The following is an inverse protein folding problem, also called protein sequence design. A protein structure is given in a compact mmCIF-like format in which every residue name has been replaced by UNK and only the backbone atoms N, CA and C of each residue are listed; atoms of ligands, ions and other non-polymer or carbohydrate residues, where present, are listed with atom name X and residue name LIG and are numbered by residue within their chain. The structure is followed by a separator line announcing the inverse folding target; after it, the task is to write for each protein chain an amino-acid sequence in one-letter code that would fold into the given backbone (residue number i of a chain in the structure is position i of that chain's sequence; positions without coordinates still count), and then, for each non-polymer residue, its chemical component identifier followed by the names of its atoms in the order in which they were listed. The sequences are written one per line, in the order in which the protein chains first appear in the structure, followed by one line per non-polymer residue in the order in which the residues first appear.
data_IF_057623254703
#
_entry.id   IF_057623254703
#
_cell.length_a   1.000
_cell.length_b   1.000
_cell.length_c   1.000
_cell.angle_alpha   90.00
_cell.angle_beta   90.00
_cell.angle_gamma   90.00
#
_symmetry.space_group_name_H-M   'P 1'
#
loop_
_entity.id
_entity.type
_entity.pdbx_description
1 polymer ?
#
# COMPACT_ATOMS: atom_id res chain seq x y z
N UNK A 1 4.90 -17.55 -10.76
CA UNK A 1 3.51 -16.56 -9.38
C UNK A 1 3.71 -15.10 -9.94
N UNK A 2 2.24 -14.81 -9.90
CA UNK A 2 2.48 -13.03 -9.57
C UNK A 2 2.11 -12.10 -8.21
N UNK A 3 2.99 -12.02 -8.01
CA UNK A 3 2.96 -11.28 -6.27
C UNK A 3 1.64 -9.79 -6.69
N UNK A 4 0.49 -10.01 -5.55
CA UNK A 4 -0.24 -8.57 -5.92
C UNK A 4 0.34 -8.13 -4.60
N UNK A 5 0.51 -6.77 -4.93
CA UNK A 5 0.71 -5.46 -3.81
C UNK A 5 -0.71 -4.73 -3.44
N UNK A 6 -1.07 -4.48 -2.56
CA UNK A 6 -2.00 -3.69 -1.71
C UNK A 6 -1.37 -2.29 -1.04
N UNK A 7 -2.23 -1.04 -1.54
CA UNK A 7 -2.38 0.29 -0.60
C UNK A 7 -3.11 0.29 -0.02
N UNK A 8 -3.04 0.10 1.11
CA UNK A 8 -3.79 0.67 2.10
C UNK A 8 -3.90 2.23 2.82
N UNK A 9 -5.07 2.54 3.55
CA UNK A 9 -4.87 3.91 4.56
C UNK A 9 -5.27 3.71 5.68
N UNK A 10 -4.40 3.70 6.32
CA UNK A 10 -4.53 3.19 7.76
C UNK A 10 -6.05 3.83 8.27
N UNK A 11 -6.42 3.18 9.08
CA UNK A 11 -7.82 3.74 9.70
C UNK A 11 -8.81 4.23 9.33
N UNK A 12 -8.96 3.31 7.87
CA UNK A 12 -9.83 3.36 6.83
C UNK A 12 -10.06 1.91 6.31
N UNK A 13 -11.16 1.86 5.26
CA UNK A 13 -11.28 0.56 4.88
C UNK A 13 -10.94 0.75 2.74
N UNK A 14 -9.96 1.44 2.83
CA UNK A 14 -9.43 1.87 1.49
C UNK A 14 -8.37 0.76 1.71
N UNK A 15 -8.59 -0.13 0.90
CA UNK A 15 -7.52 -1.34 0.49
C UNK A 15 -7.33 -0.81 -1.16
N UNK A 16 -6.50 -0.70 -2.23
CA UNK A 16 -6.48 -1.37 -3.49
C UNK A 16 -5.08 -2.47 -4.12
N UNK A 17 -5.72 -3.04 -5.00
CA UNK A 17 -4.69 -4.51 -5.36
C UNK A 17 -4.58 -3.82 -6.51
N UNK A 18 -2.87 -3.99 -6.12
CA UNK A 18 -2.14 -3.86 -8.09
C UNK A 18 -1.01 -4.44 -8.20
N UNK A 19 -1.02 -4.66 -9.33
CA UNK A 19 -0.20 -6.11 -9.95
C UNK A 19 1.42 -5.81 -9.98
N UNK A 20 1.88 -4.80 -10.05
CA UNK A 20 3.69 -4.26 -9.84
C UNK A 20 3.78 -3.03 -8.51
N UNK A 21 4.76 -3.49 -8.22
CA UNK A 21 5.45 -2.83 -6.71
C UNK A 21 5.46 -1.38 -7.85
N UNK A 22 5.82 -1.06 -8.90
CA UNK A 22 6.09 0.15 -9.20
C UNK A 22 4.46 1.07 -9.33
N UNK A 23 3.28 -0.05 -10.07
CA UNK A 23 2.36 0.96 -9.34
C UNK A 23 1.88 1.28 -8.55
N UNK A 24 2.08 0.27 -7.39
CA UNK A 24 1.72 0.35 -6.05
C UNK A 24 2.00 1.37 -5.22
N UNK A 25 3.73 1.70 -5.70
CA UNK A 25 4.14 2.80 -5.09
C UNK A 25 3.89 4.43 -5.31
N UNK A 26 3.31 4.38 -6.63
CA UNK A 26 2.32 5.20 -7.20
C UNK A 26 1.29 5.99 -6.56
N UNK A 27 0.39 4.48 -6.49
CA UNK A 27 -0.64 5.06 -5.69
C UNK A 27 -0.89 5.13 -4.21
N UNK A 28 0.60 4.72 -3.76
CA UNK A 28 0.71 4.68 -2.15
C UNK A 28 0.70 6.17 -1.95
N UNK A 29 1.87 7.03 -2.83
CA UNK A 29 1.98 8.36 -2.96
C UNK A 29 0.77 9.09 -2.93
N UNK A 30 0.02 9.11 -4.31
CA UNK A 30 -1.08 9.55 -4.35
C UNK A 30 -2.59 9.60 -3.37
N UNK A 31 -2.64 8.72 -2.66
CA UNK A 31 -3.21 8.07 -1.60
C UNK A 31 -2.60 8.76 -0.11
N UNK A 32 -1.29 9.25 0.02
CA UNK A 32 -0.75 9.52 1.17
C UNK A 32 -0.71 11.07 1.08
N UNK A 33 -1.17 11.55 -0.08
CA UNK A 33 -1.46 12.92 -0.24
C UNK A 33 -2.96 13.43 -0.02
N UNK A 34 -3.82 12.19 -0.05
CA UNK A 34 -5.32 12.70 0.02
C UNK A 34 -5.59 12.72 1.65
N UNK A 35 -5.11 11.29 2.30
CA UNK A 35 -5.66 11.15 3.16
C UNK A 35 -4.76 11.09 4.87
N UNK A 36 -3.34 11.43 4.27
CA UNK A 36 -2.22 11.65 4.86
C UNK A 36 -1.14 10.59 4.85
N UNK A 37 -2.04 9.20 5.07
CA UNK A 37 -0.59 8.50 5.27
C UNK A 37 -1.31 6.84 4.56
N UNK A 38 -0.34 6.51 3.84
CA UNK A 38 -0.94 5.27 2.93
C UNK A 38 0.17 3.89 3.07
N UNK A 39 -0.08 2.88 2.82
CA UNK A 39 1.31 1.89 2.94
C UNK A 39 1.23 1.09 1.89
N UNK A 40 2.23 0.48 1.49
CA UNK A 40 1.78 -0.16 0.71
C UNK A 40 2.29 -2.23 1.45
N UNK A 41 1.35 -2.91 0.96
CA UNK A 41 1.56 -4.42 2.25
C UNK A 41 1.42 -4.98 0.91
N UNK A 42 2.14 -6.25 1.13
CA UNK A 42 2.12 -7.28 0.52
C UNK A 42 1.86 -8.93 1.15
N UNK A 43 1.45 -10.27 1.08
CA UNK A 43 1.73 -11.26 1.96
C UNK A 43 2.00 -12.09 1.22
N UNK A 44 2.95 -12.72 2.41
CA UNK A 44 3.53 -13.58 2.20
C UNK A 44 3.38 -15.11 1.72
N UNK A 45 3.82 -16.03 1.39
CA UNK A 45 3.02 -17.38 1.14
C UNK A 45 2.45 -18.21 2.24
N UNK A 46 3.12 -17.89 3.39
CA UNK A 46 2.07 -18.78 4.54
C UNK A 46 0.83 -17.69 5.15
N UNK A 47 1.04 -16.43 4.22
CA UNK A 47 -0.05 -15.35 4.75
C UNK A 47 -0.09 -14.85 5.76
N UNK A 48 1.05 -14.11 6.18
CA UNK A 48 2.18 -13.29 6.88
C UNK A 48 1.81 -12.12 5.71
N UNK A 49 1.15 -10.86 6.77
CA UNK A 49 1.18 -9.27 6.49
C UNK A 49 2.65 -8.70 6.13
N UNK A 50 3.04 -7.97 4.96
CA UNK A 50 4.31 -7.74 5.37
C UNK A 50 3.92 -6.16 4.71
N UNK A 51 4.26 -5.10 5.50
CA UNK A 51 4.28 -4.01 5.06
C UNK A 51 5.82 -3.40 4.61
N UNK A 52 5.43 -2.99 3.18
CA UNK A 52 7.02 -2.97 2.17
C UNK A 52 7.17 -1.61 2.75
N UNK A 53 6.63 -0.30 2.58
CA UNK A 53 6.64 0.55 3.31
C UNK A 53 5.79 1.52 3.06
N UNK A 54 6.16 2.78 3.67
CA UNK A 54 4.81 3.81 3.70
C UNK A 54 5.05 5.25 3.21
N UNK A 55 4.00 5.64 3.04
CA UNK A 55 4.19 7.40 3.03
C UNK A 55 3.38 8.19 3.95
N UNK A 56 4.07 9.23 4.67
CA UNK A 56 3.55 9.79 5.62
C UNK A 56 3.52 11.51 4.78
N UNK A 57 2.61 12.23 4.61
CA UNK A 57 2.03 13.17 4.49
C UNK A 57 2.25 14.35 5.74
N UNK A 58 3.15 15.24 6.17
CA UNK A 58 3.37 16.12 7.37
C UNK A 58 3.68 17.26 6.64
N UNK A 59 2.50 18.00 7.11
CA UNK A 59 2.47 19.74 6.99
C UNK A 59 3.55 20.05 7.71
#
# INVERSE_FOLDING_TARGET
MLTEYFVEVPNTNIKESVSSLDDSWGLCYDLAQLYCHAQVVWYALNGTRVVDGEYTDQD
#
